data_IF_913675878789
#
_entry.id   IF_913675878789
#
_cell.length_a   1.000
_cell.length_b   1.000
_cell.length_c   1.000
_cell.angle_alpha   90.00
_cell.angle_beta   90.00
_cell.angle_gamma   90.00
#
_symmetry.space_group_name_H-M   'P 1'
#
loop_
_entity.id
_entity.type
_entity.pdbx_description
1 polymer ?
#
# COMPACT_ATOMS: atom_id res chain seq x y z
N UNK A 1 15.11 4.30 17.09
CA UNK A 1 13.02 4.58 17.30
C UNK A 1 12.29 3.95 16.78
N UNK A 2 11.76 3.49 17.19
CA UNK A 2 11.07 2.32 16.41
C UNK A 2 9.67 2.86 16.69
N UNK A 3 9.03 3.42 15.46
CA UNK A 3 7.48 4.14 15.64
C UNK A 3 6.79 2.99 15.96
N UNK A 4 6.33 3.05 17.31
CA UNK A 4 5.27 2.57 18.31
C UNK A 4 4.15 2.95 17.38
N UNK A 5 2.85 2.16 17.29
CA UNK A 5 2.14 2.38 16.91
C UNK A 5 1.29 2.76 15.86
N UNK A 6 1.91 3.25 14.65
CA UNK A 6 2.22 3.90 13.61
C UNK A 6 0.99 3.05 12.65
N UNK A 7 -0.28 3.51 12.52
CA UNK A 7 -1.43 2.52 11.71
C UNK A 7 -1.28 3.15 10.24
N UNK A 8 -0.78 2.15 9.51
CA UNK A 8 -0.74 2.30 7.94
C UNK A 8 -2.10 1.49 7.57
N UNK A 9 -2.58 2.61 6.54
CA UNK A 9 -3.38 2.21 5.80
C UNK A 9 -3.71 2.18 4.49
N UNK A 10 -3.46 1.30 3.71
CA UNK A 10 -3.46 1.20 2.01
C UNK A 10 -4.60 1.84 0.94
N UNK A 11 -4.87 2.81 0.54
CA UNK A 11 -5.98 3.37 -0.47
C UNK A 11 -5.52 3.01 -1.72
N UNK A 12 -6.81 2.00 -2.29
CA UNK A 12 -6.63 1.79 -3.60
C UNK A 12 -7.77 2.59 -4.51
N UNK A 13 -7.76 2.36 -5.76
CA UNK A 13 -8.64 2.97 -6.74
C UNK A 13 -9.46 2.01 -6.76
N UNK A 14 -10.85 2.36 -7.24
CA UNK A 14 -11.86 1.98 -7.26
C UNK A 14 -11.77 0.35 -8.02
N UNK A 15 -11.11 0.25 -9.10
CA UNK A 15 -11.05 -1.06 -9.81
C UNK A 15 -10.31 -1.86 -8.95
N UNK A 16 -8.91 -1.24 -8.30
CA UNK A 16 -8.56 -2.28 -7.17
C UNK A 16 -9.22 -3.26 -6.06
N UNK A 17 -10.36 -2.06 -5.96
CA UNK A 17 -10.84 -2.16 -4.62
C UNK A 17 -11.83 -3.51 -5.13
N UNK A 18 -13.03 -3.32 -6.37
CA UNK A 18 -13.42 -4.25 -6.64
C UNK A 18 -12.76 -5.71 -6.81
N UNK A 19 -11.68 -5.17 -7.59
CA UNK A 19 -10.72 -6.79 -7.79
C UNK A 19 -10.33 -7.56 -6.74
N UNK A 20 -10.24 -6.82 -5.57
CA UNK A 20 -9.76 -7.67 -4.07
C UNK A 20 -10.82 -8.09 -3.63
N UNK A 21 -12.01 -7.55 -3.60
CA UNK A 21 -13.29 -8.24 -3.02
C UNK A 21 -13.93 -9.30 -3.94
N UNK A 22 -13.83 -9.41 -5.19
CA UNK A 22 -14.45 -10.33 -6.18
C UNK A 22 -13.31 -11.20 -5.81
N UNK A 23 -11.78 -11.42 -6.06
CA UNK A 23 -10.94 -12.63 -5.92
C UNK A 23 -10.77 -12.71 -4.51
N UNK A 24 -11.35 -12.27 -3.33
CA UNK A 24 -11.06 -12.29 -1.65
C UNK A 24 -9.97 -12.34 -1.66
N UNK A 25 -9.25 -11.53 -2.30
CA UNK A 25 -7.26 -11.33 -1.50
C UNK A 25 -7.82 -10.98 -0.29
N UNK A 26 -6.98 -11.51 0.41
CA UNK A 26 -6.14 -10.88 1.77
C UNK A 26 -5.22 -10.19 1.88
N UNK A 27 -5.53 -8.66 2.22
CA UNK A 27 -4.35 -7.76 2.32
C UNK A 27 -3.29 -8.18 3.21
N UNK A 28 -2.24 -7.95 3.16
CA UNK A 28 -1.25 -8.00 3.88
C UNK A 28 -1.01 -6.93 4.76
N UNK A 29 -0.83 -7.01 6.29
CA UNK A 29 0.02 -5.52 7.13
C UNK A 29 1.39 -5.52 6.97
N UNK A 30 1.46 -4.78 5.67
CA UNK A 30 3.03 -5.42 5.49
C UNK A 30 4.10 -4.66 6.12
N UNK A 31 3.38 -3.00 7.17
CA UNK A 31 4.59 -2.66 7.96
C UNK A 31 4.51 -2.76 9.82
N UNK A 32 3.47 -3.71 10.27
CA UNK A 32 3.33 -4.20 11.24
C UNK A 32 4.47 -4.84 11.91
N UNK A 33 4.68 -3.96 13.09
CA UNK A 33 6.21 -4.18 13.46
C UNK A 33 7.34 -3.89 13.16
N UNK A 34 7.28 -3.16 11.46
CA UNK A 34 8.03 -2.48 11.16
C UNK A 34 8.98 -1.33 11.30
N UNK A 35 10.28 -0.56 11.81
CA UNK A 35 10.29 0.89 12.17
C UNK A 35 10.54 1.76 10.61
N UNK A 36 10.27 0.99 9.71
CA UNK A 36 10.52 1.89 8.84
C UNK A 36 8.92 1.96 8.05
N UNK A 37 8.82 3.55 7.43
CA UNK A 37 7.05 3.89 7.25
C UNK A 37 7.58 3.98 5.55
N UNK A 38 6.53 3.90 4.86
CA UNK A 38 6.52 3.41 3.27
C UNK A 38 6.56 5.17 2.61
N UNK A 39 7.23 5.22 1.90
CA UNK A 39 7.75 6.33 0.86
C UNK A 39 6.99 5.99 -0.78
N UNK A 40 6.79 6.83 -1.41
CA UNK A 40 6.22 6.87 -2.72
C UNK A 40 7.30 6.26 -3.73
N UNK A 41 7.63 5.87 -4.52
CA UNK A 41 8.27 4.71 -5.08
C UNK A 41 8.38 3.23 -4.36
N UNK A 42 7.72 2.84 -3.36
CA UNK A 42 8.02 1.52 -2.50
C UNK A 42 7.18 0.93 -3.67
N UNK A 43 7.25 -0.52 -3.34
CA UNK A 43 5.88 -1.56 -4.06
C UNK A 43 5.85 -2.87 -3.21
N UNK A 44 4.16 -2.70 -3.54
CA UNK A 44 4.11 -3.84 -2.58
C UNK A 44 3.56 -5.02 -3.32
N UNK A 45 3.63 -6.32 -3.19
CA UNK A 45 3.09 -7.46 -3.86
C UNK A 45 2.16 -8.40 -2.99
N UNK A 46 0.78 -8.78 -3.71
CA UNK A 46 -0.41 -9.89 -3.27
C UNK A 46 -1.20 -9.78 -4.54
N UNK A 47 -1.91 -11.32 -3.85
CA UNK A 47 -2.71 -11.97 -4.74
C UNK A 47 -2.13 -11.87 -6.21
N UNK A 48 -1.21 -12.17 -6.38
CA UNK A 48 -0.57 -12.37 -8.10
C UNK A 48 -0.22 -10.72 -8.89
N UNK A 49 -0.68 -9.37 -7.92
CA UNK A 49 -0.55 -8.07 -8.59
C UNK A 49 0.43 -7.21 -7.93
N UNK A 50 1.28 -6.59 -8.23
CA UNK A 50 1.93 -5.46 -8.01
C UNK A 50 1.16 -3.94 -7.90
N UNK A 51 1.70 -3.42 -6.65
CA UNK A 51 1.10 -1.96 -6.64
C UNK A 51 2.16 -1.00 -6.22
N UNK A 52 2.71 0.20 -6.87
CA UNK A 52 3.13 1.06 -6.22
C UNK A 52 2.52 2.01 -5.42
N UNK A 53 3.17 2.79 -4.12
CA UNK A 53 2.84 3.67 -3.52
C UNK A 53 3.07 5.45 -4.05
N UNK A 54 1.82 5.77 -5.02
CA UNK A 54 2.30 7.02 -5.61
C UNK A 54 2.08 8.81 -4.91
N UNK A 55 1.40 8.14 -3.53
CA UNK A 55 1.27 8.98 -2.23
C UNK A 55 1.09 8.77 -1.11
N UNK A 56 1.40 9.76 -0.19
CA UNK A 56 1.18 9.16 1.12
C UNK A 56 0.48 10.75 1.75
N UNK A 57 -0.11 10.66 2.72
CA UNK A 57 -0.93 11.76 3.54
C UNK A 57 -1.01 11.20 4.71
N UNK A 58 -0.42 12.09 6.21
CA UNK A 58 -0.96 11.84 7.30
C UNK A 58 -1.91 12.61 7.50
N UNK A 59 -2.79 11.73 8.77
CA UNK A 59 -4.30 12.00 9.09
C UNK A 59 -4.11 12.01 10.46
N UNK A 60 -5.43 12.28 11.02
CA UNK A 60 -5.43 12.41 12.46
C UNK A 60 -6.76 11.97 12.58
N UNK A 61 -7.21 10.48 12.54
CA UNK A 61 -8.27 9.90 12.99
C UNK A 61 -9.48 10.13 14.01
N UNK A 62 -9.23 10.81 14.94
CA UNK A 62 -9.34 11.45 16.01
C UNK A 62 -9.13 10.75 17.11
N UNK A 63 -8.40 9.41 16.90
CA UNK A 63 -7.60 8.85 18.20
C UNK A 63 -5.98 8.86 17.92
N UNK A 64 -5.66 8.81 16.85
CA UNK A 64 -4.60 8.11 16.22
C UNK A 64 -3.85 9.15 15.22
N UNK A 65 -2.63 9.31 15.02
CA UNK A 65 -2.35 9.44 13.74
C UNK A 65 -1.88 8.46 12.91
N UNK A 66 -2.59 8.65 11.70
CA UNK A 66 -2.86 7.30 10.69
C UNK A 66 -1.64 7.90 9.49
N UNK A 67 -1.63 7.02 8.77
CA UNK A 67 -0.49 7.15 7.65
C UNK A 67 -1.75 6.58 6.28
N UNK A 68 -2.00 7.29 5.52
CA UNK A 68 -2.56 7.11 4.41
C UNK A 68 -1.72 6.83 2.79
N UNK A 69 -1.68 5.71 2.18
CA UNK A 69 -0.79 5.46 1.49
C UNK A 69 -1.64 4.93 0.36
N UNK A 70 -1.48 5.36 -0.51
CA UNK A 70 -2.23 5.93 -1.98
C UNK A 70 -1.63 4.85 -2.80
N UNK A 71 -2.25 3.78 -2.95
CA UNK A 71 -1.38 2.99 -3.84
C UNK A 71 -2.36 2.71 -5.91
N UNK A 72 -1.81 2.43 -6.49
CA UNK A 72 -2.28 2.53 -8.02
C UNK A 72 -1.31 2.34 -9.09
N UNK A 73 -2.49 1.66 -9.87
CA UNK A 73 -2.30 0.70 -11.35
C UNK A 73 -1.19 -0.26 -10.71
N UNK A 74 -2.33 -1.28 -10.32
CA UNK A 74 -2.49 -2.59 -9.89
C UNK A 74 -1.52 -2.99 -11.63
N UNK A 75 -0.31 -3.92 -11.48
CA UNK A 75 0.41 -4.35 -13.14
C UNK A 75 0.22 -5.90 -12.38
N UNK A 76 0.01 -6.91 -13.55
CA UNK A 76 0.58 -8.09 -13.51
C UNK A 76 1.81 -8.28 -13.53
N UNK A 77 2.70 -9.56 -12.67
CA UNK A 77 3.86 -9.42 -12.40
C UNK A 77 4.91 -9.56 -14.14
N UNK A 78 3.73 -9.86 -15.27
CA UNK A 78 4.51 -9.95 -16.61
C UNK A 78 4.49 -8.85 -17.38
N UNK A 79 4.09 -7.39 -16.32
CA UNK A 79 3.46 -6.02 -16.59
C UNK A 79 5.09 -5.10 -16.09
N UNK A 80 5.70 -6.23 -15.65
CA UNK A 80 7.14 -5.63 -14.50
C UNK A 80 8.07 -4.66 -15.54
N UNK A 81 7.30 -3.47 -16.16
CA UNK A 81 8.45 -2.38 -16.46
C UNK A 81 9.17 -1.49 -16.00
N UNK A 82 10.46 -2.51 -15.07
CA UNK A 82 12.07 -1.29 -14.22
C UNK A 82 11.85 -0.68 -15.50
N UNK A 83 11.39 0.59 -15.21
CA UNK A 83 11.64 2.08 -15.74
C UNK A 83 12.98 2.36 -16.60
N UNK A 84 13.79 2.60 -17.36
CA UNK A 84 15.04 2.68 -17.69
C UNK A 84 15.13 4.10 -16.42
N UNK A 85 16.38 3.19 -15.22
CA UNK A 85 17.22 4.64 -15.00
C UNK A 85 17.46 6.17 -15.51
#
# INVERSE_FOLDING_TARGET
MSVQGLQVSLVFGAEDQAWIRREGIAVPRFWHGHGAVPVVGDVVRFGGRQFAIRARVWEHDGQSPVLRVFVGDARAPSDTSLGTL
#
